data_IF_027575158721
#
_entry.id   IF_027575158721
#
_cell.length_a   1.000
_cell.length_b   1.000
_cell.length_c   1.000
_cell.angle_alpha   90.00
_cell.angle_beta   90.00
_cell.angle_gamma   90.00
#
_symmetry.space_group_name_H-M   'P 1'
#
loop_
_entity.id
_entity.type
_entity.pdbx_description
1 polymer ?
#
# COMPACT_ATOMS: atom_id res chain seq x y z
N UNK A 1 -17.60 -15.76 11.72
CA UNK A 1 -16.35 -16.68 10.45
C UNK A 1 -15.38 -15.50 10.55
N UNK A 2 -14.37 -15.88 10.99
CA UNK A 2 -12.99 -15.09 11.39
C UNK A 2 -12.39 -14.89 9.89
N UNK A 3 -12.15 -13.53 10.55
CA UNK A 3 -11.56 -12.58 9.17
C UNK A 3 -9.92 -12.90 9.56
N UNK A 4 -9.34 -13.40 8.60
CA UNK A 4 -7.50 -13.22 8.45
C UNK A 4 -7.20 -11.72 8.17
N UNK A 5 -6.23 -10.82 9.09
CA UNK A 5 -6.07 -9.91 8.62
C UNK A 5 -4.53 -10.23 8.14
N UNK A 6 -4.91 -10.01 6.98
CA UNK A 6 -3.62 -9.85 5.84
C UNK A 6 -2.66 -8.96 5.34
N UNK A 7 -1.78 -8.47 5.80
CA UNK A 7 -0.69 -7.54 6.08
C UNK A 7 0.47 -7.77 4.98
N UNK A 8 0.60 -6.68 4.49
CA UNK A 8 1.57 -6.47 2.63
C UNK A 8 2.96 -6.08 3.13
N UNK A 9 3.62 -6.24 3.08
CA UNK A 9 5.14 -5.24 2.82
C UNK A 9 6.03 -5.19 1.61
N UNK A 10 6.67 -4.47 1.39
CA UNK A 10 7.05 -4.17 -0.32
C UNK A 10 8.43 -3.69 -0.26
N UNK A 11 9.24 -4.15 -0.95
CA UNK A 11 10.81 -3.68 -1.05
C UNK A 11 10.71 -2.69 -2.97
N UNK A 12 10.88 -1.65 -2.92
CA UNK A 12 11.82 -0.97 -3.96
C UNK A 12 13.40 -1.05 -4.20
N UNK A 13 13.68 -1.24 -5.59
CA UNK A 13 15.12 -1.17 -5.55
C UNK A 13 15.55 0.11 -6.21
N UNK A 14 16.25 0.88 -6.44
CA UNK A 14 17.90 1.53 -6.71
C UNK A 14 18.41 2.26 -5.36
N UNK A 15 18.84 1.68 -4.56
CA UNK A 15 20.19 1.94 -3.79
C UNK A 15 20.38 1.01 -2.50
N UNK A 16 21.84 -0.21 -2.91
CA UNK A 16 21.87 -0.99 -1.78
C UNK A 16 21.81 -1.34 -0.50
N UNK A 17 20.69 -1.41 0.07
CA UNK A 17 20.38 -2.37 1.23
C UNK A 17 20.00 -3.01 1.08
N UNK A 18 20.79 -4.60 1.33
CA UNK A 18 20.26 -6.09 1.66
C UNK A 18 19.34 -5.90 2.81
N UNK A 19 18.03 -5.63 3.03
CA UNK A 19 17.38 -6.39 4.17
C UNK A 19 16.97 -7.37 3.62
N UNK A 20 17.94 -8.48 4.01
CA UNK A 20 18.19 -9.69 5.20
C UNK A 20 17.17 -9.58 6.17
N UNK A 21 16.23 -9.73 7.01
CA UNK A 21 15.86 -10.21 8.17
C UNK A 21 17.35 -11.50 8.96
N UNK A 22 19.10 -10.72 9.42
CA UNK A 22 19.39 -11.55 9.66
C UNK A 22 18.69 -11.57 10.63
N UNK A 23 18.22 -12.89 11.33
CA UNK A 23 17.59 -13.68 12.37
C UNK A 23 19.10 -13.76 13.01
N UNK A 24 20.28 -13.28 13.15
CA UNK A 24 21.50 -14.11 14.33
C UNK A 24 20.84 -13.50 15.32
N UNK A 25 20.57 -14.54 16.48
CA UNK A 25 20.38 -14.61 17.77
C UNK A 25 21.50 -13.58 18.34
N UNK A 26 20.94 -12.54 19.19
CA UNK A 26 21.96 -12.76 21.33
C UNK A 26 20.61 -11.64 21.75
N UNK A 27 20.62 -11.81 23.05
CA UNK A 27 19.76 -11.60 23.60
C UNK A 27 19.92 -9.89 24.06
N UNK A 28 18.98 -9.55 24.86
CA UNK A 28 18.67 -8.02 25.52
C UNK A 28 19.16 -6.95 24.75
N UNK A 29 18.12 -6.38 23.52
CA UNK A 29 17.37 -5.40 23.86
C UNK A 29 16.73 -4.77 23.87
N UNK A 30 16.12 -4.03 25.35
CA UNK A 30 14.69 -3.06 25.16
C UNK A 30 13.53 -3.27 23.60
N UNK A 31 13.39 -3.78 23.33
CA UNK A 31 12.27 -3.48 22.57
C UNK A 31 11.44 -1.74 23.02
N UNK A 32 11.66 -0.89 22.88
CA UNK A 32 10.72 0.10 23.16
C UNK A 32 10.66 0.54 21.33
N UNK A 33 9.21 0.08 21.06
CA UNK A 33 8.58 0.69 19.93
C UNK A 33 8.13 2.04 20.19
N UNK A 34 8.43 3.28 19.19
CA UNK A 34 7.89 4.64 19.46
C UNK A 34 6.17 4.70 20.09
N UNK A 35 5.71 4.82 21.06
CA UNK A 35 4.78 4.58 21.62
C UNK A 35 3.42 5.00 20.80
N UNK A 36 3.78 6.17 19.59
CA UNK A 36 3.09 6.60 18.58
C UNK A 36 3.66 6.57 17.04
N UNK A 37 3.36 5.88 16.45
CA UNK A 37 3.76 6.04 14.97
C UNK A 37 2.41 6.62 13.73
N UNK A 38 2.63 7.69 12.99
CA UNK A 38 1.64 8.27 12.04
C UNK A 38 2.54 8.45 10.87
N UNK A 39 2.01 7.30 9.73
CA UNK A 39 3.17 7.77 8.96
C UNK A 39 2.70 9.23 8.10
N UNK A 40 1.35 9.80 8.24
CA UNK A 40 0.84 11.02 7.52
C UNK A 40 1.70 12.19 8.05
N UNK A 41 2.14 12.38 9.35
CA UNK A 41 3.12 13.27 9.77
C UNK A 41 4.66 13.76 9.42
N UNK A 42 4.27 12.21 8.47
CA UNK A 42 5.57 12.34 8.24
C UNK A 42 5.99 12.39 6.31
N UNK A 43 4.41 13.16 6.05
CA UNK A 43 4.73 13.68 4.86
C UNK A 43 4.72 12.43 3.81
N UNK A 44 4.16 11.16 3.82
CA UNK A 44 4.21 9.79 2.85
C UNK A 44 3.07 9.80 2.81
N UNK A 45 1.80 10.01 2.87
CA UNK A 45 0.53 9.74 2.61
C UNK A 45 -0.34 11.02 1.73
N UNK A 46 -0.76 10.75 0.88
CA UNK A 46 -1.42 11.29 0.09
C UNK A 46 -2.81 11.52 0.49
N UNK A 47 -3.52 12.66 0.13
CA UNK A 47 -5.18 13.37 0.79
C UNK A 47 -6.03 11.45 0.19
N UNK A 48 -6.85 11.85 1.34
CA UNK A 48 -7.75 10.54 1.56
C UNK A 48 -8.41 10.47 -0.26
N UNK A 49 -8.49 9.69 -0.61
CA UNK A 49 -9.24 9.02 -1.97
C UNK A 49 -10.53 9.18 -1.52
N UNK A 50 -11.65 9.84 -2.06
CA UNK A 50 -13.14 9.05 -1.97
C UNK A 50 -13.38 8.47 -3.65
N UNK A 51 -13.80 7.41 -3.37
CA UNK A 51 -13.98 6.37 -4.24
C UNK A 51 -15.51 6.52 -5.04
N UNK A 52 -16.38 7.28 -3.50
CA UNK A 52 -18.00 7.35 -4.27
C UNK A 52 -18.56 5.79 -4.74
N UNK A 53 -18.70 5.92 -5.79
CA UNK A 53 -19.46 4.51 -6.23
C UNK A 53 -18.55 3.73 -6.76
N UNK A 54 -17.21 3.98 -7.32
CA UNK A 54 -16.49 2.99 -8.04
C UNK A 54 -16.27 1.94 -7.61
N UNK A 55 -16.45 0.79 -8.55
CA UNK A 55 -16.11 -0.61 -8.06
C UNK A 55 -14.48 -0.94 -7.67
N UNK A 56 -13.72 0.01 -8.23
CA UNK A 56 -12.09 -0.54 -8.28
C UNK A 56 -11.75 0.13 -7.47
N UNK A 57 -11.89 0.00 -6.21
CA UNK A 57 -11.18 0.09 -4.61
C UNK A 57 -9.43 -0.74 -5.04
N UNK A 58 -9.51 -2.05 -5.26
CA UNK A 58 -8.38 -2.93 -5.35
C UNK A 58 -7.44 -1.80 -6.23
N UNK A 59 -8.00 -0.55 -7.47
CA UNK A 59 -6.63 0.24 -8.34
C UNK A 59 -6.16 0.93 -7.52
N UNK A 60 -7.25 2.04 -6.43
CA UNK A 60 -7.22 2.87 -5.91
C UNK A 60 -5.76 2.29 -4.74
N UNK A 61 -6.27 1.07 -3.74
CA UNK A 61 -5.56 0.70 -2.62
C UNK A 61 -4.03 0.17 -3.24
N UNK A 62 -4.02 -0.41 -4.84
CA UNK A 62 -2.73 -0.57 -5.19
C UNK A 62 -1.86 0.66 -5.43
N UNK A 63 -2.19 1.64 -5.97
CA UNK A 63 -2.00 3.13 -6.03
C UNK A 63 -1.46 3.60 -4.74
N UNK A 64 -2.24 3.61 -3.77
CA UNK A 64 -1.83 4.34 -2.91
C UNK A 64 -0.75 3.81 -1.89
N UNK A 65 -0.73 2.22 -2.12
CA UNK A 65 -0.17 1.70 -1.48
C UNK A 65 1.53 2.00 -1.96
N UNK A 66 1.75 2.03 -3.15
CA UNK A 66 2.37 2.30 -3.98
C UNK A 66 3.36 3.57 -3.91
N UNK A 67 2.28 4.61 -4.06
CA UNK A 67 2.32 6.01 -3.59
C UNK A 67 3.42 6.59 -2.29
N UNK A 68 3.08 5.59 -1.14
CA UNK A 68 3.33 5.69 -0.03
C UNK A 68 4.61 5.13 0.22
N UNK A 69 4.69 3.97 -0.30
CA UNK A 69 6.53 3.24 -0.25
C UNK A 69 7.42 3.93 -0.82
N UNK A 70 6.60 4.74 -2.23
CA UNK A 70 7.69 5.20 -2.76
C UNK A 70 8.24 6.87 -2.18
N UNK A 71 6.53 7.29 -1.43
CA UNK A 71 7.65 8.31 -0.92
C UNK A 71 8.41 7.81 0.50
N UNK A 72 8.32 7.04 0.95
CA UNK A 72 9.11 6.75 2.17
C UNK A 72 10.45 6.21 1.62
N UNK A 73 10.84 5.60 0.96
CA UNK A 73 12.16 5.52 0.09
C UNK A 73 12.95 6.74 -0.41
N UNK A 74 12.01 7.73 -1.24
CA UNK A 74 12.62 8.49 -1.29
C UNK A 74 12.34 10.02 -1.53
N UNK A 75 11.79 9.73 -0.35
CA UNK A 75 11.54 11.28 0.14
C UNK A 75 10.64 11.82 -0.55
N UNK A 76 10.04 11.35 -1.43
CA UNK A 76 9.15 12.38 -2.31
C UNK A 76 7.59 11.94 -2.66
N UNK A 77 6.59 12.36 -2.70
CA UNK A 77 5.16 12.54 -2.18
C UNK A 77 4.73 12.67 -3.74
N UNK A 78 4.34 11.34 -4.73
CA UNK A 78 4.14 11.63 -5.71
C UNK A 78 3.00 10.69 -6.33
N UNK A 79 1.81 11.40 -6.75
CA UNK A 79 0.65 10.93 -6.82
C UNK A 79 0.26 10.05 -8.23
N UNK A 80 0.13 8.51 -7.62
CA UNK A 80 0.16 7.87 -8.98
C UNK A 80 -1.36 7.58 -9.66
N UNK A 81 -1.33 7.94 -11.08
CA UNK A 81 -2.46 7.45 -11.79
C UNK A 81 -3.30 6.03 -11.55
N UNK A 82 -4.76 5.89 -10.93
CA UNK A 82 -5.49 5.35 -10.37
C UNK A 82 -6.05 5.07 -11.98
N UNK A 83 -6.50 5.97 -12.81
CA UNK A 83 -7.02 5.39 -14.12
C UNK A 83 -6.47 4.85 -15.13
N UNK A 84 -5.11 4.72 -15.14
CA UNK A 84 -3.85 3.93 -15.74
C UNK A 84 -4.29 2.17 -15.43
N UNK A 85 -4.52 2.31 -14.15
CA UNK A 85 -4.45 0.72 -13.41
C UNK A 85 -5.98 0.00 -13.76
N UNK A 86 -7.10 1.13 -13.69
CA UNK A 86 -8.35 0.71 -13.71
C UNK A 86 -8.32 0.03 -15.56
N UNK A 87 -7.82 0.87 -16.20
CA UNK A 87 -7.44 0.38 -17.96
C UNK A 87 -6.94 -0.69 -18.07
N UNK A 88 -5.72 -0.97 -17.73
CA UNK A 88 -4.84 -1.75 -17.60
C UNK A 88 -4.81 -3.35 -16.63
N UNK A 89 -5.21 -2.73 -15.44
CA UNK A 89 -5.43 -3.75 -14.61
C UNK A 89 -6.74 -4.42 -14.24
N UNK A 90 -7.80 -4.56 -14.63
CA UNK A 90 -9.27 -4.67 -14.67
C UNK A 90 -9.67 -5.52 -13.49
N UNK A 91 -8.94 -6.11 -13.24
CA UNK A 91 -9.43 -7.26 -11.58
C UNK A 91 -9.82 -6.07 -10.96
N UNK A 92 -11.15 -6.55 -10.16
CA UNK A 92 -11.37 -6.35 -9.23
C UNK A 92 -10.36 -6.86 -7.83
N UNK A 93 -9.92 -7.56 -7.74
CA UNK A 93 -9.12 -7.40 -7.00
C UNK A 93 -7.87 -6.84 -6.78
N UNK A 94 -6.89 -6.88 -5.54
CA UNK A 94 -5.65 -6.27 -5.47
C UNK A 94 -4.29 -7.68 -6.57
N UNK A 95 -4.36 -6.75 -7.16
CA UNK A 95 -2.93 -7.43 -8.19
C UNK A 95 -2.13 -6.22 -8.86
N UNK A 96 -1.17 -6.44 -7.71
CA UNK A 96 0.48 -5.66 -8.08
C UNK A 96 1.15 -6.65 -9.42
N UNK A 97 0.91 -8.12 -9.48
CA UNK A 97 1.79 -8.48 -10.63
C UNK A 97 1.37 -7.71 -12.36
N UNK A 98 -0.06 -7.28 -12.33
CA UNK A 98 -0.54 -6.64 -13.41
C UNK A 98 0.42 -5.50 -13.23
N UNK A 99 0.88 -4.39 -12.68
CA UNK A 99 1.61 -3.26 -12.23
C UNK A 99 3.03 -3.53 -12.74
N UNK A 100 3.68 -4.64 -11.97
CA UNK A 100 4.80 -5.15 -12.45
C UNK A 100 4.95 -5.20 -14.57
N UNK A 101 3.94 -5.72 -14.82
CA UNK A 101 3.87 -6.50 -16.00
C UNK A 101 3.81 -5.04 -16.79
N UNK A 102 3.16 -3.79 -16.18
CA UNK A 102 3.04 -2.38 -17.06
C UNK A 102 4.49 -1.81 -16.74
N UNK A 103 5.37 -2.22 -16.16
CA UNK A 103 6.59 -1.64 -16.17
C UNK A 103 6.44 -0.41 -14.99
N UNK A 104 5.70 -0.60 -14.12
CA UNK A 104 5.61 0.20 -13.09
C UNK A 104 4.17 1.41 -13.30
N UNK A 105 3.76 2.70 -12.09
CA UNK A 105 2.93 2.79 -12.20
C UNK A 105 3.04 4.38 -12.72
N UNK A 106 2.38 5.28 -13.59
CA UNK A 106 2.78 6.72 -14.08
C UNK A 106 1.63 7.84 -12.96
N UNK A 107 2.70 9.03 -13.24
CA UNK A 107 1.91 9.93 -12.30
C UNK A 107 0.43 10.16 -13.00
N UNK A 108 -0.38 10.93 -12.03
CA UNK A 108 -1.43 11.14 -12.06
C UNK A 108 -1.83 11.76 -13.58
N UNK A 109 -1.30 13.22 -13.16
CA UNK A 109 -0.47 13.83 -14.49
C UNK A 109 -0.99 13.22 -16.34
N UNK A 110 -0.26 12.33 -16.00
CA UNK A 110 0.16 11.54 -17.64
C UNK A 110 -1.03 10.56 -17.48
N UNK A 111 -1.60 10.28 -16.81
CA UNK A 111 -3.04 9.69 -17.02
C UNK A 111 -4.15 9.89 -16.17
N UNK A 112 -4.92 10.88 -16.64
CA UNK A 112 -5.68 11.90 -15.06
C UNK A 112 -7.22 10.81 -15.30
N UNK A 113 -7.68 10.28 -16.49
CA UNK A 113 -9.06 9.92 -16.70
C UNK A 113 -8.66 8.59 -17.27
N UNK A 114 -9.78 7.64 -16.82
CA UNK A 114 -9.70 6.42 -17.16
C UNK A 114 -10.16 6.64 -18.83
N UNK A 115 -10.01 5.79 -19.71
CA UNK A 115 -10.39 6.06 -21.53
C UNK A 115 -11.23 4.66 -21.86
N UNK A 116 -11.11 3.65 -21.06
CA UNK A 116 -11.83 2.35 -21.27
C UNK A 116 -11.08 1.45 -21.98
N UNK A 117 -9.70 1.65 -22.32
CA UNK A 117 -9.03 1.10 -22.97
C UNK A 117 -7.32 1.18 -22.37
N UNK A 118 -7.06 -0.28 -22.12
CA UNK A 118 -5.65 -0.31 -22.10
C UNK A 118 -4.76 0.62 -22.74
N UNK A 119 -3.87 1.32 -22.30
CA UNK A 119 -3.01 2.26 -23.32
C UNK A 119 -1.53 2.08 -22.92
N UNK A 120 -0.77 1.11 -22.33
CA UNK A 120 0.24 0.56 -21.20
C UNK A 120 1.36 1.65 -21.52
N UNK A 121 1.72 2.10 -22.69
CA UNK A 121 3.07 3.10 -23.24
C UNK A 121 2.74 4.35 -22.85
N UNK A 122 1.07 4.99 -22.68
CA UNK A 122 1.16 6.40 -22.67
C UNK A 122 1.70 7.70 -21.91
N UNK A 123 2.48 6.66 -20.65
CA UNK A 123 3.23 7.65 -19.92
C UNK A 123 4.59 6.47 -19.43
N UNK A 124 5.83 7.69 -18.91
CA UNK A 124 7.07 6.95 -18.40
C UNK A 124 6.45 6.56 -16.76
N UNK A 125 6.43 5.35 -16.18
CA UNK A 125 6.62 4.78 -15.02
C UNK A 125 7.49 5.81 -13.95
N UNK A 126 6.85 6.33 -13.32
CA UNK A 126 8.02 7.14 -11.97
C UNK A 126 8.48 5.94 -11.06
N UNK A 127 7.53 5.08 -10.83
CA UNK A 127 7.77 3.92 -9.69
C UNK A 127 7.44 2.79 -10.19
N UNK A 128 8.51 1.88 -9.96
CA UNK A 128 8.52 0.30 -10.51
C UNK A 128 8.48 -0.59 -9.07
N UNK A 129 7.55 -1.78 -9.15
CA UNK A 129 7.03 -2.83 -8.37
C UNK A 129 7.66 -4.31 -8.17
N UNK A 130 8.57 -4.97 -7.28
CA UNK A 130 9.16 -6.03 -7.27
C UNK A 130 7.99 -6.99 -7.31
N UNK A 131 7.73 -7.52 -6.19
CA UNK A 131 7.21 -8.55 -5.65
C UNK A 131 6.23 -8.29 -4.53
N UNK A 132 5.02 -9.25 -4.39
CA UNK A 132 3.92 -9.21 -3.26
C UNK A 132 4.75 -10.52 -2.16
N UNK A 133 4.72 -9.48 -0.94
CA UNK A 133 4.97 -10.88 0.13
C UNK A 133 3.66 -10.48 1.29
N UNK A 134 3.00 -11.95 1.29
CA UNK A 134 1.83 -11.99 2.28
C UNK A 134 1.83 -12.72 3.66
N UNK A 135 1.87 -11.51 4.22
CA UNK A 135 1.39 -12.21 5.94
C UNK A 135 0.28 -12.94 6.29
N UNK A 136 0.51 -13.65 6.91
CA UNK A 136 -1.00 -14.51 7.59
C UNK A 136 -0.58 -14.89 9.30
N UNK A 137 -1.37 -14.41 9.68
CA UNK A 137 -1.37 -14.51 11.64
C UNK A 137 -0.15 -14.04 12.44
N UNK A 138 -0.11 -12.78 11.64
CA UNK A 138 0.91 -11.94 12.66
C UNK A 138 0.26 -11.60 13.64
N UNK A 139 1.12 -11.78 14.64
CA UNK A 139 0.87 -11.39 15.94
C UNK A 139 1.23 -9.51 16.43
N UNK A 140 1.14 -8.92 17.72
CA UNK A 140 1.74 -7.75 17.61
C UNK A 140 2.90 -7.70 17.12
N UNK A 141 3.77 -8.42 18.08
CA UNK A 141 5.56 -8.71 18.03
C UNK A 141 5.80 -8.65 16.90
N UNK A 142 5.70 -9.63 15.53
CA UNK A 142 5.79 -9.53 14.32
C UNK A 142 5.34 -8.59 13.74
N UNK A 143 4.10 -7.64 14.21
CA UNK A 143 3.30 -6.37 13.24
C UNK A 143 4.24 -5.31 13.45
N UNK A 144 4.60 -5.08 14.47
CA UNK A 144 5.29 -3.73 14.88
C UNK A 144 6.56 -3.27 14.28
N UNK A 145 7.78 -4.66 14.00
CA UNK A 145 8.70 -4.17 13.34
C UNK A 145 8.29 -3.58 11.73
N UNK A 146 7.30 -4.28 11.29
CA UNK A 146 6.70 -4.34 9.75
C UNK A 146 6.04 -2.36 10.03
N UNK A 147 5.12 -2.30 10.67
CA UNK A 147 4.64 -1.22 10.83
C UNK A 147 5.83 0.08 10.39
N UNK A 148 6.54 -0.04 11.51
CA UNK A 148 7.87 1.04 11.36
C UNK A 148 8.60 1.43 10.01
N UNK A 149 8.72 0.38 9.22
CA UNK A 149 9.19 0.90 8.33
C UNK A 149 8.83 0.49 6.53
N UNK A 150 7.34 0.10 7.15
CA UNK A 150 6.49 0.33 5.90
C UNK A 150 5.12 0.50 6.01
N UNK A 151 4.17 1.19 5.25
CA UNK A 151 2.72 1.46 5.02
C UNK A 151 2.83 -0.41 4.81
N UNK A 152 1.31 -0.90 5.89
CA UNK A 152 1.31 -1.90 5.06
C UNK A 152 -0.55 -1.71 4.84
N UNK A 153 -0.45 -2.99 3.33
CA UNK A 153 -1.93 -2.65 2.83
C UNK A 153 -2.65 -3.72 3.85
N UNK A 154 -4.07 -3.73 4.56
CA UNK A 154 -4.83 -4.50 4.61
C UNK A 154 -6.16 -4.44 4.52
N UNK A 155 -6.46 -6.18 4.75
CA UNK A 155 -8.41 -5.96 4.35
C UNK A 155 -9.16 -5.69 5.29
N UNK A 156 -10.04 -5.30 5.71
CA UNK A 156 -11.15 -4.97 6.38
C UNK A 156 -12.73 -5.71 5.82
N UNK A 157 -13.67 -6.65 7.01
CA UNK A 157 -14.62 -6.45 6.57
C UNK A 157 -15.52 -5.00 7.16
N UNK A 158 -15.87 -4.18 6.03
CA UNK A 158 -16.43 -3.02 6.54
C UNK A 158 -18.21 -3.19 6.77
N UNK A 159 -18.78 -4.16 6.13
CA UNK A 159 -20.21 -4.69 5.83
C UNK A 159 -21.14 -4.17 7.21
N UNK A 160 -21.28 -3.96 8.07
CA UNK A 160 -21.93 -3.43 9.33
C UNK A 160 -21.92 -2.40 9.47
N UNK A 161 -23.60 -1.97 9.54
CA UNK A 161 -23.94 -1.14 9.56
C UNK A 161 -22.68 0.07 11.04
N UNK A 162 -22.76 -0.28 11.98
CA UNK A 162 -21.89 -0.08 12.47
C UNK A 162 -20.41 0.99 11.99
N UNK A 163 -20.00 0.25 10.83
CA UNK A 163 -18.64 0.54 10.44
C UNK A 163 -18.93 1.46 9.44
N UNK A 164 -20.29 1.55 8.71
CA UNK A 164 -20.42 2.29 7.78
C UNK A 164 -20.71 3.86 8.74
N UNK A 165 -21.02 3.66 9.73
CA UNK A 165 -21.94 5.26 10.59
C UNK A 165 -21.03 5.66 11.82
N UNK A 166 -19.60 4.83 11.23
CA UNK A 166 -18.40 5.19 12.04
C UNK A 166 -17.82 6.77 11.90
N UNK A 167 -17.76 7.82 13.23
CA UNK A 167 -17.57 8.94 13.43
C UNK A 167 -16.14 8.92 14.14
N UNK A 168 -15.79 8.26 15.26
CA UNK A 168 -14.39 9.20 16.25
C UNK A 168 -14.25 7.54 17.04
N UNK A 169 -13.03 8.08 17.49
CA UNK A 169 -12.58 6.64 18.80
C UNK A 169 -11.85 5.47 18.11
N UNK A 170 -12.56 4.63 19.09
CA UNK A 170 -11.64 3.52 18.75
C UNK A 170 -12.57 2.19 18.15
N UNK A 171 -12.88 2.08 16.96
CA UNK A 171 -13.44 0.88 16.24
C UNK A 171 -13.69 -0.59 17.20
N UNK A 172 -14.56 -1.13 17.61
CA UNK A 172 -14.26 -2.16 18.33
C UNK A 172 -15.54 -3.42 17.74
N UNK A 173 -16.38 -3.40 16.38
CA UNK A 173 -17.01 -4.35 16.37
C UNK A 173 -18.47 -4.36 16.61
#
# INVERSE_FOLDING_TARGET
>A
MRLLTFIIVYFFSQLFISIGAVVNGDDSTSNTFPVNLDWRTRGVITPIYSQGQSPYVAAITMVETIESLYAIETGNLTRGSVARVIDCCPKFIVDFECIVRLGGICRDSDYPTARGTCEPNACVPFATFEKLIVFRGLDDEQLVPLIQNATLLVSVDAASIRFMEYQNGTYRG
#
